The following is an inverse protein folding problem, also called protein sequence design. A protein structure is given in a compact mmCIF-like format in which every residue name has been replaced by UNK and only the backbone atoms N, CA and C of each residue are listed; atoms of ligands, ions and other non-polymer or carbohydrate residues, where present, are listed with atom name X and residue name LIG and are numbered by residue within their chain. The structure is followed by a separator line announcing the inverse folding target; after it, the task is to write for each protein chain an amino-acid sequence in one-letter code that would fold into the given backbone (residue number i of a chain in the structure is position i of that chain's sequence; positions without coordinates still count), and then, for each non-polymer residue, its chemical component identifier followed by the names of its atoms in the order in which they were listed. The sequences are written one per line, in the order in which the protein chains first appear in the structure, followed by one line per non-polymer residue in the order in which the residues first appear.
data_IF_234310599492
#
_entry.id   IF_234310599492
#
_cell.length_a   1.000
_cell.length_b   1.000
_cell.length_c   1.000
_cell.angle_alpha   90.00
_cell.angle_beta   90.00
_cell.angle_gamma   90.00
#
_symmetry.space_group_name_H-M   'P 1'
#
loop_
_entity.id
_entity.type
_entity.pdbx_description
1 polymer ?
#
# COMPACT_ATOMS: atom_id res chain seq x y z
N UNK A 1 -31.89 7.46 10.49
CA UNK A 1 -30.82 7.72 10.81
C UNK A 1 -29.45 7.29 10.07
N UNK A 2 -28.64 8.50 9.54
CA UNK A 2 -27.80 7.63 9.02
C UNK A 2 -26.48 7.34 9.49
N UNK A 3 -26.23 6.33 9.92
CA UNK A 3 -24.98 6.02 11.07
C UNK A 3 -24.10 6.46 10.51
N UNK A 4 -22.95 7.13 11.14
CA UNK A 4 -21.56 7.23 10.91
C UNK A 4 -20.72 6.41 11.03
N UNK A 5 -19.81 6.43 9.74
CA UNK A 5 -19.22 5.52 9.55
C UNK A 5 -18.48 5.38 10.78
N UNK A 6 -18.40 4.19 11.56
CA UNK A 6 -17.46 3.93 12.68
C UNK A 6 -15.85 3.78 11.63
N UNK A 7 -15.15 4.23 12.32
CA UNK A 7 -13.67 4.06 11.79
C UNK A 7 -13.49 2.47 12.00
N UNK A 8 -12.81 1.91 11.14
CA UNK A 8 -12.15 1.07 10.53
C UNK A 8 -11.45 0.88 12.18
N UNK A 9 -11.09 -0.67 12.47
CA UNK A 9 -10.11 -0.76 13.83
C UNK A 9 -8.63 -0.89 12.88
N UNK A 10 -7.74 -0.30 13.41
CA UNK A 10 -6.74 -0.22 12.94
C UNK A 10 -5.93 -1.62 12.55
N UNK A 11 -5.64 -1.89 11.61
CA UNK A 11 -5.13 -3.44 11.29
C UNK A 11 -3.74 -3.29 11.44
N UNK A 12 -2.94 -3.61 12.73
CA UNK A 12 -1.21 -4.11 11.73
C UNK A 12 -0.92 -4.80 11.22
N UNK A 13 0.08 -4.29 10.55
CA UNK A 13 1.56 -4.67 9.76
C UNK A 13 1.92 -4.93 10.28
N UNK A 14 2.66 -6.86 10.16
CA UNK A 14 4.09 -7.53 10.31
C UNK A 14 5.01 -7.50 9.40
N UNK A 15 6.13 -7.63 9.79
CA UNK A 15 7.34 -8.21 8.59
C UNK A 15 6.91 -7.73 7.44
N UNK A 16 7.05 -6.39 7.10
CA UNK A 16 6.94 -5.52 6.21
C UNK A 16 8.32 -4.75 5.59
N UNK A 17 8.52 -4.33 4.19
CA UNK A 17 9.78 -3.54 4.33
C UNK A 17 8.77 -2.36 4.09
N UNK A 18 9.39 -1.16 4.36
CA UNK A 18 8.61 0.41 4.08
C UNK A 18 10.25 1.21 4.02
N UNK A 19 10.11 1.78 2.58
CA UNK A 19 10.73 2.64 2.25
C UNK A 19 10.72 4.47 1.84
N UNK A 20 11.42 5.36 1.98
CA UNK A 20 10.81 6.49 1.52
C UNK A 20 11.23 6.19 -0.14
N UNK A 21 10.56 7.06 -0.68
CA UNK A 21 10.78 7.11 -2.33
C UNK A 21 11.02 8.78 -2.88
N UNK A 22 11.44 8.83 -3.98
CA UNK A 22 11.54 9.68 -5.08
C UNK A 22 11.01 9.52 -6.15
N UNK A 23 10.35 8.30 -6.70
CA UNK A 23 9.49 7.98 -7.38
C UNK A 23 8.55 8.74 -7.92
N UNK A 24 8.36 10.02 -8.84
CA UNK A 24 7.18 10.51 -9.78
C UNK A 24 6.98 10.22 -11.02
N UNK A 25 5.31 9.67 -10.75
CA UNK A 25 4.58 8.84 -11.64
C UNK A 25 3.87 10.07 -12.76
N UNK A 26 4.05 10.47 -14.42
CA UNK A 26 3.04 11.03 -14.88
C UNK A 26 1.88 10.58 -15.23
N UNK A 27 0.81 11.08 -14.72
CA UNK A 27 -0.59 10.64 -15.35
C UNK A 27 -0.80 10.90 -16.85
N UNK A 28 -1.40 10.31 -17.34
CA UNK A 28 -2.21 11.31 -18.70
C UNK A 28 -2.95 12.37 -18.55
N UNK A 29 -3.15 12.91 -17.75
CA UNK A 29 -3.82 14.19 -17.72
C UNK A 29 -2.57 15.31 -16.89
N UNK A 30 -1.69 15.11 -17.72
CA UNK A 30 -0.50 15.73 -17.29
C UNK A 30 -0.25 16.12 -15.98
N UNK A 31 -1.01 15.91 -14.93
CA UNK A 31 -0.68 15.76 -13.61
C UNK A 31 0.57 14.50 -13.26
N UNK A 32 1.01 15.38 -11.85
CA UNK A 32 2.39 14.38 -11.43
C UNK A 32 1.69 13.75 -10.07
N UNK A 33 1.96 12.90 -9.99
CA UNK A 33 1.99 11.92 -8.62
C UNK A 33 3.48 11.57 -7.93
N UNK A 34 3.68 12.81 -7.05
CA UNK A 34 4.77 12.54 -5.78
C UNK A 34 4.90 11.55 -5.44
N UNK A 35 5.40 10.27 -5.46
CA UNK A 35 5.42 9.01 -4.37
C UNK A 35 6.77 9.53 -3.20
N UNK A 36 5.85 9.45 -1.68
CA UNK A 36 7.31 9.68 -0.61
C UNK A 36 7.65 8.39 0.09
N UNK A 37 7.06 7.33 0.18
CA UNK A 37 7.35 5.66 0.14
C UNK A 37 6.22 5.23 -0.75
N UNK A 38 7.21 3.70 -0.48
CA UNK A 38 7.22 2.21 -1.33
C UNK A 38 7.04 1.33 0.24
N UNK A 39 5.53 0.57 0.25
CA UNK A 39 5.65 -0.65 1.32
C UNK A 39 5.54 -1.27 0.84
N UNK A 40 6.26 -2.85 0.89
CA UNK A 40 6.29 -4.19 0.41
C UNK A 40 5.51 -5.05 1.42
N UNK A 41 4.47 -5.58 1.03
CA UNK A 41 3.86 -6.70 1.37
C UNK A 41 4.20 -8.20 0.91
N UNK A 42 4.36 -8.98 1.55
CA UNK A 42 4.72 -10.21 1.01
C UNK A 42 3.76 -10.65 1.25
N UNK A 43 2.97 -12.09 -0.07
CA UNK A 43 1.82 -12.79 0.19
C UNK A 43 1.49 -13.67 1.30
N UNK A 44 3.40 -14.69 1.43
CA UNK A 44 3.22 -15.84 2.50
C UNK A 44 3.40 -15.17 3.90
N UNK A 45 4.66 -14.26 4.08
CA UNK A 45 5.43 -13.84 5.46
C UNK A 45 5.21 -12.68 6.01
N UNK A 46 4.37 -11.97 5.00
CA UNK A 46 4.19 -10.56 6.42
C UNK A 46 2.29 -10.82 6.41
N UNK A 47 2.24 -10.02 7.92
CA UNK A 47 1.02 -10.11 8.74
C UNK A 47 0.06 -9.23 8.24
N UNK A 48 -1.24 -9.59 8.42
CA UNK A 48 -2.23 -10.85 8.34
C UNK A 48 -1.73 -11.04 6.77
N UNK A 49 -1.25 -12.51 6.62
CA UNK A 49 -1.08 -13.14 5.15
C UNK A 49 -2.22 -13.22 4.61
N UNK A 50 -1.88 -12.89 3.03
CA UNK A 50 -2.64 -12.58 2.42
C UNK A 50 -3.25 -11.21 2.35
N UNK A 51 -3.11 -10.09 3.12
CA UNK A 51 -3.54 -8.88 3.02
C UNK A 51 -3.21 -7.89 2.36
N UNK A 52 -4.21 -7.02 1.41
CA UNK A 52 -3.79 -6.29 0.40
C UNK A 52 -4.83 -4.86 0.32
N UNK A 53 -4.00 -3.98 0.88
CA UNK A 53 -4.42 -2.42 1.08
C UNK A 53 -5.38 -2.48 -0.25
N UNK A 54 -6.47 -1.25 -0.20
CA UNK A 54 -7.45 -0.62 -0.96
C UNK A 54 -6.29 0.54 -1.84
N UNK A 55 -6.46 1.22 -2.81
CA UNK A 55 -6.84 2.49 -2.66
C UNK A 55 -7.25 3.28 -2.36
N UNK A 56 -7.06 4.87 -1.71
CA UNK A 56 -7.83 5.43 -0.82
C UNK A 56 -7.40 5.13 0.64
N UNK A 57 -6.81 3.84 0.81
CA UNK A 57 -6.73 3.27 2.35
C UNK A 57 -5.29 4.22 3.16
N UNK A 58 -5.37 4.50 4.43
CA UNK A 58 -4.67 5.01 5.02
C UNK A 58 -3.48 4.45 5.69
N UNK A 59 -2.20 4.35 5.43
CA UNK A 59 -1.43 3.71 5.84
C UNK A 59 -0.41 4.68 6.91
N UNK A 60 -0.63 4.12 8.52
CA UNK A 60 -0.02 4.83 9.34
C UNK A 60 1.54 4.21 9.79
N UNK A 61 2.53 5.02 8.92
CA UNK A 61 3.84 4.71 9.66
C UNK A 61 4.88 5.26 10.85
N UNK A 62 5.38 5.66 11.91
CA UNK A 62 5.37 6.36 12.93
C UNK A 62 4.36 7.43 13.31
N UNK A 63 4.83 8.81 13.12
CA UNK A 63 4.07 9.68 13.52
C UNK A 63 3.72 9.97 11.87
N UNK A 64 3.04 9.78 10.77
CA UNK A 64 3.15 9.66 9.52
C UNK A 64 1.72 8.95 8.97
N UNK A 65 0.87 9.35 8.82
CA UNK A 65 -0.28 8.93 7.85
C UNK A 65 -0.14 9.30 6.15
N UNK A 66 -0.11 7.83 5.52
CA UNK A 66 0.18 8.16 4.06
C UNK A 66 -1.29 7.57 3.29
N UNK A 67 -1.58 7.85 2.10
CA UNK A 67 -2.30 7.29 1.50
C UNK A 67 -2.02 6.57 0.14
N UNK A 68 -2.73 5.48 0.38
CA UNK A 68 -2.42 4.52 -0.84
C UNK A 68 -3.06 4.43 -2.52
N UNK A 69 -1.86 5.30 -3.19
CA UNK A 69 -2.37 5.97 -4.50
C UNK A 69 -2.44 4.57 -5.42
N UNK A 70 -1.38 3.62 -5.12
CA UNK A 70 -1.14 2.30 -6.15
C UNK A 70 -0.94 1.38 -5.09
N UNK A 71 -1.40 0.16 -6.10
CA UNK A 71 -1.06 -1.20 -5.43
C UNK A 71 -0.88 -2.26 -6.60
N UNK A 72 0.63 -2.18 -6.98
CA UNK A 72 1.55 -3.11 -8.11
C UNK A 72 1.44 -5.08 -7.32
N UNK A 73 1.09 -5.77 -7.89
CA UNK A 73 0.95 -7.47 -7.53
C UNK A 73 2.28 -7.75 -8.19
N UNK A 74 3.70 -7.99 -7.82
CA UNK A 74 4.91 -8.00 -8.05
C UNK A 74 5.14 -10.32 -8.54
N UNK A 75 4.88 -10.77 -9.54
CA UNK A 75 4.80 -12.15 -9.60
C UNK A 75 6.03 -12.19 -9.55
N UNK A 76 6.86 -13.74 -9.00
CA UNK A 76 8.40 -14.91 -8.81
C UNK A 76 8.02 -15.20 -10.51
N UNK A 77 9.10 -16.17 -10.53
CA UNK A 77 8.99 -17.50 -11.67
C UNK A 77 7.67 -17.96 -12.06
N UNK A 78 6.96 -18.20 -10.57
CA UNK A 78 5.35 -18.76 -10.86
C UNK A 78 4.07 -17.34 -11.09
N UNK A 79 3.63 -17.94 -12.08
CA UNK A 79 2.84 -16.61 -12.60
C UNK A 79 1.48 -16.50 -12.07
N UNK A 80 0.95 -17.73 -11.52
CA UNK A 80 -0.74 -17.71 -10.61
C UNK A 80 -0.87 -16.73 -9.54
N UNK A 81 0.35 -16.75 -8.60
CA UNK A 81 0.02 -15.56 -7.29
C UNK A 81 1.18 -14.72 -7.43
N UNK A 82 1.11 -13.40 -6.85
CA UNK A 82 1.69 -12.31 -6.84
C UNK A 82 2.84 -13.30 -5.32
N UNK A 83 4.06 -12.60 -5.57
CA UNK A 83 5.01 -12.95 -4.28
C UNK A 83 5.24 -11.67 -3.85
N UNK A 84 4.49 -10.73 -3.97
CA UNK A 84 4.73 -9.69 -3.11
C UNK A 84 3.67 -8.24 -3.59
N UNK A 85 3.26 -7.67 -3.04
CA UNK A 85 2.32 -6.41 -3.27
C UNK A 85 3.66 -4.92 -3.08
N UNK A 86 3.99 -3.75 -4.09
CA UNK A 86 4.53 -2.64 -4.11
C UNK A 86 3.20 -1.54 -3.71
N UNK A 87 3.08 -1.28 -2.72
CA UNK A 87 2.02 -0.11 -2.35
C UNK A 87 2.86 1.27 -2.27
N UNK A 88 2.42 2.13 -2.96
CA UNK A 88 3.19 3.05 -3.41
C UNK A 88 2.35 4.45 -2.47
N UNK A 89 2.83 5.40 -1.50
CA UNK A 89 2.42 5.90 -1.04
C UNK A 89 2.87 7.45 -0.80
N UNK A 90 1.38 8.61 -0.72
CA UNK A 90 2.00 9.93 -0.56
C UNK A 90 1.22 10.41 0.56
#
# INVERSE_FOLDING_TARGET
MWGNPVPGTDVPLEHVRFEPSSAIEKTPNDASIDYESLLFIDTVHSLPAGYTPEKGSEIKFKETTFSVEKVEPVYAVDPDTPHHYEVYLT
#
